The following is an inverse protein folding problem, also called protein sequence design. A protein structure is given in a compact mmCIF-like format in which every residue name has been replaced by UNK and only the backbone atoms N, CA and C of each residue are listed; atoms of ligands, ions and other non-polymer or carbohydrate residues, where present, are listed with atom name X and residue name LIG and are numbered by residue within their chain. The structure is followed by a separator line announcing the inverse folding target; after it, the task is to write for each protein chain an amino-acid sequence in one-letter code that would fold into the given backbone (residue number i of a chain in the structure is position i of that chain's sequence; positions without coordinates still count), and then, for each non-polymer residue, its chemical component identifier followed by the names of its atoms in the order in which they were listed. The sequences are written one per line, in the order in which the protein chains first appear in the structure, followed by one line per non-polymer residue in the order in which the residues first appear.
data_IF_100067049469
#
_entry.id   IF_100067049469
#
_cell.length_a   1.000
_cell.length_b   1.000
_cell.length_c   1.000
_cell.angle_alpha   90.00
_cell.angle_beta   90.00
_cell.angle_gamma   90.00
#
_symmetry.space_group_name_H-M   'P 1'
#
loop_
_entity.id
_entity.type
_entity.pdbx_description
1 polymer ?
#
# COMPACT_ATOMS: atom_id res chain seq x y z
N UNK A 1 -6.52 -35.02 -31.28
CA UNK A 1 -5.81 -34.09 -31.49
C UNK A 1 -6.22 -32.70 -31.66
N UNK A 2 -7.42 -32.64 -31.87
CA UNK A 2 -8.44 -31.51 -32.08
C UNK A 2 -8.73 -31.13 -30.21
N UNK A 3 -8.81 -31.50 -29.31
CA UNK A 3 -8.97 -31.74 -27.94
C UNK A 3 -7.68 -31.21 -26.86
N UNK A 4 -6.72 -31.18 -27.47
CA UNK A 4 -5.31 -30.87 -26.94
C UNK A 4 -4.96 -29.55 -27.45
N UNK A 5 -5.39 -28.80 -28.34
CA UNK A 5 -5.04 -27.21 -28.79
C UNK A 5 -6.35 -26.22 -28.14
N UNK A 6 -7.51 -26.96 -27.91
CA UNK A 6 -8.40 -26.58 -26.84
C UNK A 6 -7.88 -25.86 -25.27
N UNK A 7 -6.96 -27.33 -24.90
CA UNK A 7 -6.27 -26.70 -23.59
C UNK A 7 -5.45 -25.76 -23.96
N UNK A 8 -4.64 -25.70 -24.90
CA UNK A 8 -3.27 -24.92 -24.92
C UNK A 8 -4.10 -23.45 -24.89
N UNK A 9 -4.70 -23.22 -26.12
CA UNK A 9 -5.69 -21.90 -25.72
C UNK A 9 -6.36 -21.21 -24.61
N UNK A 10 -6.72 -22.01 -23.52
CA UNK A 10 -7.45 -21.97 -22.46
C UNK A 10 -6.35 -21.39 -21.30
N UNK A 11 -5.25 -22.17 -21.22
CA UNK A 11 -4.05 -22.05 -20.54
C UNK A 11 -3.02 -20.44 -20.88
N UNK A 12 -3.19 -20.07 -22.13
CA UNK A 12 -2.48 -18.48 -22.47
C UNK A 12 -3.63 -17.33 -22.20
N UNK A 13 -4.52 -17.61 -21.21
CA UNK A 13 -5.57 -16.54 -21.10
C UNK A 13 -5.30 -16.09 -19.49
N UNK A 14 -4.62 -17.14 -18.64
CA UNK A 14 -4.48 -16.99 -17.50
C UNK A 14 -2.58 -16.02 -17.10
N UNK A 15 -2.17 -15.59 -18.30
CA UNK A 15 -0.58 -15.05 -18.25
C UNK A 15 -1.14 -13.28 -18.25
N UNK A 16 -2.45 -13.19 -18.33
CA UNK A 16 -2.74 -12.04 -18.62
C UNK A 16 -2.33 -10.39 -17.43
N UNK A 17 -2.35 -10.98 -16.24
CA UNK A 17 -2.95 -9.93 -15.44
C UNK A 17 -1.81 -9.68 -14.79
N UNK A 18 -0.45 -9.41 -15.17
CA UNK A 18 0.90 -9.29 -14.42
C UNK A 18 1.22 -7.68 -14.48
N UNK A 19 0.76 -7.06 -15.65
CA UNK A 19 1.16 -5.91 -16.02
C UNK A 19 0.56 -4.21 -14.73
N UNK A 20 0.63 -4.86 -13.54
CA UNK A 20 0.55 -3.76 -12.69
C UNK A 20 1.65 -3.21 -12.28
N UNK A 21 2.30 -2.36 -12.36
CA UNK A 21 3.32 -1.72 -12.26
C UNK A 21 3.81 -0.85 -10.88
N UNK A 22 2.63 -1.36 -10.13
CA UNK A 22 2.71 -0.99 -8.53
C UNK A 22 3.82 -1.02 -7.84
N UNK A 23 5.01 -0.29 -7.83
CA UNK A 23 6.27 -0.58 -6.82
C UNK A 23 6.82 0.02 -5.91
N UNK A 24 7.63 -0.28 -4.64
CA UNK A 24 7.71 0.91 -3.65
C UNK A 24 8.51 1.64 -3.71
N UNK A 25 8.30 3.08 -4.17
CA UNK A 25 9.65 4.07 -4.67
C UNK A 25 10.11 4.65 -3.34
N UNK A 26 9.56 4.38 -2.43
CA UNK A 26 10.37 5.46 -0.97
C UNK A 26 10.03 4.69 0.18
N UNK A 27 10.39 4.11 0.95
CA UNK A 27 10.26 3.67 2.28
C UNK A 27 11.21 4.48 3.54
N UNK A 28 10.74 4.94 4.20
CA UNK A 28 11.14 5.55 6.08
C UNK A 28 10.54 4.81 7.11
N UNK A 29 12.06 4.43 8.06
CA UNK A 29 11.75 3.90 9.03
C UNK A 29 12.20 4.72 10.26
N UNK A 30 11.97 4.95 11.20
CA UNK A 30 12.42 5.71 12.66
C UNK A 30 13.44 5.12 12.56
N UNK A 31 14.82 6.27 12.58
CA UNK A 31 16.22 5.48 12.80
C UNK A 31 16.56 5.78 13.87
N UNK A 32 15.55 5.69 15.44
CA UNK A 32 16.16 5.83 16.50
C UNK A 32 15.28 4.66 17.25
N UNK A 33 14.19 3.98 16.45
CA UNK A 33 13.95 2.72 16.60
C UNK A 33 14.97 1.83 16.55
N UNK A 34 16.27 1.98 18.00
CA UNK A 34 16.62 0.57 18.25
C UNK A 34 15.82 -0.42 18.32
N UNK A 35 16.19 -1.58 17.46
CA UNK A 35 15.49 -2.68 17.66
C UNK A 35 16.06 -3.76 18.78
N UNK A 36 15.07 -3.22 19.76
CA UNK A 36 14.81 -4.20 21.06
C UNK A 36 13.59 -4.90 20.34
N UNK A 37 14.50 -5.94 20.22
CA UNK A 37 13.14 -7.44 20.14
C UNK A 37 11.82 -7.15 20.61
N UNK A 38 11.09 -6.84 19.53
CA UNK A 38 9.41 -6.23 20.05
C UNK A 38 8.88 -7.60 20.06
N UNK A 39 8.75 -8.32 21.20
CA UNK A 39 8.02 -9.44 21.30
C UNK A 39 6.24 -9.46 21.94
N UNK A 40 5.35 -9.58 20.72
CA UNK A 40 4.30 -9.69 21.73
C UNK A 40 3.91 -11.36 21.09
N UNK A 41 2.83 -11.73 22.02
CA UNK A 41 2.15 -13.12 21.79
C UNK A 41 1.15 -12.85 21.22
N UNK A 42 0.42 -11.75 21.46
CA UNK A 42 -0.90 -11.98 20.37
C UNK A 42 -0.89 -10.64 19.68
N UNK A 43 -1.47 -10.51 18.38
CA UNK A 43 -0.85 -9.32 17.88
C UNK A 43 -2.53 -8.61 16.83
N UNK A 44 -3.42 -7.55 17.53
CA UNK A 44 -4.43 -7.24 16.48
C UNK A 44 -3.49 -6.45 15.32
N UNK A 45 -4.39 -6.80 14.25
CA UNK A 45 -3.81 -5.99 12.68
C UNK A 45 -5.11 -5.06 12.82
N UNK A 46 -4.70 -3.71 12.41
CA UNK A 46 -5.96 -2.71 12.67
C UNK A 46 -5.25 -2.08 10.70
N UNK A 47 -6.45 -1.80 9.69
CA UNK A 47 -6.39 -0.77 8.88
C UNK A 47 -7.41 0.04 9.01
N UNK A 48 -6.57 1.48 8.55
CA UNK A 48 -7.55 2.47 8.28
C UNK A 48 -7.27 3.12 6.98
N UNK A 49 -8.70 2.54 6.04
CA UNK A 49 -8.98 2.29 4.62
C UNK A 49 -9.94 3.26 4.11
N UNK A 50 -9.95 3.37 2.96
CA UNK A 50 -11.62 4.46 2.23
C UNK A 50 -12.57 3.50 2.32
N UNK A 51 -12.32 1.71 2.07
CA UNK A 51 -13.39 1.34 1.97
C UNK A 51 -13.60 -0.19 3.43
N UNK A 52 -14.46 -0.46 3.73
CA UNK A 52 -14.49 -1.66 4.48
C UNK A 52 -13.64 -3.01 3.37
N UNK A 53 -14.07 -3.17 2.45
CA UNK A 53 -13.53 -4.29 1.74
C UNK A 53 -11.58 -4.03 1.24
N UNK A 54 -11.22 -2.84 1.06
CA UNK A 54 -10.11 -2.20 1.27
C UNK A 54 -9.12 -2.28 2.50
N UNK A 55 -9.77 -2.37 3.90
CA UNK A 55 -9.49 -2.59 5.35
C UNK A 55 -9.25 -4.15 5.26
N UNK A 56 -10.05 -4.79 4.90
CA UNK A 56 -10.34 -6.03 5.67
C UNK A 56 -9.27 -6.74 5.12
N UNK A 57 -9.12 -6.34 3.29
CA UNK A 57 -8.60 -6.89 2.22
C UNK A 57 -6.34 -6.52 2.77
N UNK A 58 -6.38 -5.12 3.51
CA UNK A 58 -5.20 -5.06 3.63
C UNK A 58 -4.90 -5.78 4.95
N UNK A 59 -5.65 -6.13 6.17
CA UNK A 59 -5.63 -6.63 7.61
C UNK A 59 -5.25 -8.27 7.20
N UNK A 60 -6.00 -8.87 6.07
CA UNK A 60 -5.71 -9.85 6.13
C UNK A 60 -4.75 -10.17 5.37
N UNK A 61 -3.78 -9.00 4.32
CA UNK A 61 -2.29 -9.25 3.94
C UNK A 61 -1.46 -8.99 5.17
N UNK A 62 -1.66 -8.06 5.54
CA UNK A 62 -0.62 -7.72 7.23
C UNK A 62 -0.69 -9.05 8.29
N UNK A 63 -1.63 -9.11 8.28
CA UNK A 63 -1.47 -10.55 9.31
C UNK A 63 -0.62 -12.05 8.93
N UNK A 64 -1.61 -12.07 7.65
CA UNK A 64 -0.40 -13.25 6.40
C UNK A 64 0.85 -12.86 6.77
N UNK A 65 1.59 -11.71 6.83
CA UNK A 65 2.90 -11.68 6.68
C UNK A 65 3.94 -11.43 8.18
N UNK A 66 2.77 -11.16 9.33
CA UNK A 66 3.27 -10.85 10.25
C UNK A 66 3.54 -12.28 10.73
N UNK A 67 2.30 -13.21 10.57
CA UNK A 67 2.61 -14.73 10.96
C UNK A 67 1.48 -15.32 12.00
N UNK A 68 1.39 -16.20 12.94
CA UNK A 68 0.36 -17.10 13.48
C UNK A 68 -0.10 -16.83 14.39
N UNK A 69 0.57 -15.44 15.07
CA UNK A 69 0.50 -14.45 16.31
C UNK A 69 -1.20 -13.17 15.91
N UNK A 70 -1.11 -13.21 14.70
CA UNK A 70 -1.81 -11.98 14.17
C UNK A 70 -2.97 -12.52 13.32
N UNK A 71 -4.08 -11.50 14.09
CA UNK A 71 -5.69 -11.81 13.82
C UNK A 71 -6.10 -10.27 13.32
N UNK A 72 -6.35 -10.29 12.10
CA UNK A 72 -7.20 -9.05 11.36
C UNK A 72 -8.34 -8.37 12.77
N UNK A 73 -8.30 -7.57 12.52
CA UNK A 73 -9.11 -6.63 13.56
C UNK A 73 -10.53 -6.75 12.98
N UNK A 74 -10.97 -6.95 11.82
CA UNK A 74 -12.15 -6.95 11.31
C UNK A 74 -13.47 -8.85 12.02
N UNK A 75 -12.04 -9.43 12.28
CA UNK A 75 -12.67 -10.85 13.53
C UNK A 75 -12.87 -10.57 14.43
N UNK A 76 -12.44 -9.28 15.24
CA UNK A 76 -12.80 -9.08 16.37
C UNK A 76 -13.26 -8.33 16.58
N UNK A 77 -13.48 -7.23 15.77
CA UNK A 77 -14.14 -5.91 16.27
C UNK A 77 -15.27 -5.53 15.12
N UNK A 78 -16.37 -5.32 15.62
CA UNK A 78 -17.60 -4.97 15.13
C UNK A 78 -17.42 -3.50 14.29
N UNK A 79 -18.10 -3.22 13.16
CA UNK A 79 -17.86 -2.13 12.50
C UNK A 79 -18.41 -0.16 13.16
N UNK A 80 -19.05 -0.94 14.34
CA UNK A 80 -19.23 0.40 15.15
C UNK A 80 -18.27 0.34 16.14
N UNK A 81 -17.65 -1.02 17.12
CA UNK A 81 -16.51 -0.54 17.76
C UNK A 81 -15.04 -0.23 16.82
N UNK A 82 -14.90 -0.38 15.70
CA UNK A 82 -13.54 0.04 15.49
C UNK A 82 -13.54 1.59 15.10
N UNK A 83 -14.39 2.01 14.83
CA UNK A 83 -14.85 3.82 14.89
C UNK A 83 -15.04 4.29 16.29
N UNK A 84 -15.13 3.61 17.40
CA UNK A 84 -15.12 3.80 19.19
C UNK A 84 -13.72 3.55 19.44
N UNK A 85 -12.76 4.58 19.74
CA UNK A 85 -11.69 3.76 21.00
C UNK A 85 -11.72 3.30 21.81
N UNK A 86 -12.98 3.68 22.59
CA UNK A 86 -13.02 3.30 23.97
C UNK A 86 -13.71 1.71 23.97
N UNK A 87 -14.69 1.56 22.97
CA UNK A 87 -14.82 0.16 22.62
C UNK A 87 -13.89 -0.47 22.49
N UNK A 88 -12.94 -0.57 20.94
CA UNK A 88 -11.81 -1.06 20.81
C UNK A 88 -10.99 -0.91 21.75
N UNK A 89 -10.51 0.00 22.86
CA UNK A 89 -9.68 -0.37 23.67
C UNK A 89 -10.16 -1.38 24.60
N UNK A 90 -11.48 -1.64 25.15
CA UNK A 90 -12.20 -2.49 26.03
C UNK A 90 -11.70 -3.94 25.31
N UNK A 91 -12.42 -3.90 24.18
CA UNK A 91 -12.58 -4.92 23.41
C UNK A 91 -10.83 -5.66 22.85
N UNK A 92 -10.20 -4.86 22.74
CA UNK A 92 -8.64 -5.59 22.65
C UNK A 92 -8.21 -5.75 24.07
N UNK A 93 -8.74 -5.32 24.92
CA UNK A 93 -7.69 -5.68 26.31
C UNK A 93 -8.69 -7.01 26.95
N UNK A 94 -9.82 -7.04 26.63
CA UNK A 94 -10.61 -8.20 26.85
C UNK A 94 -10.58 -9.20 26.12
N UNK A 95 -10.24 -9.24 25.07
CA UNK A 95 -9.35 -10.44 23.70
C UNK A 95 -8.21 -10.62 24.20
N UNK A 96 -7.36 -10.20 25.26
CA UNK A 96 -5.63 -10.49 25.57
C UNK A 96 -5.00 -10.15 24.05
N UNK A 97 -4.99 -9.11 23.76
CA UNK A 97 -4.21 -8.63 22.70
C UNK A 97 -3.17 -8.23 23.57
N UNK A 98 -1.79 -8.24 23.47
CA UNK A 98 -0.71 -7.41 23.73
C UNK A 98 0.13 -6.48 22.86
N UNK A 99 0.19 -6.95 21.59
CA UNK A 99 0.96 -6.06 20.28
C UNK A 99 -0.61 -5.62 19.28
N UNK A 100 -0.38 -4.18 18.85
CA UNK A 100 -1.40 -3.62 17.87
C UNK A 100 -0.27 -3.36 16.46
N UNK A 101 -0.47 -3.59 15.31
CA UNK A 101 0.01 -2.61 14.40
C UNK A 101 -1.40 -2.42 13.24
N UNK A 102 -0.85 -0.99 13.15
CA UNK A 102 -1.55 -0.45 12.54
C UNK A 102 -1.38 0.56 11.21
N UNK A 103 -1.91 0.26 10.33
CA UNK A 103 -1.86 0.45 9.41
C UNK A 103 -2.65 1.44 8.29
N UNK A 104 -2.31 3.18 8.17
CA UNK A 104 -3.24 3.93 7.54
C UNK A 104 -2.52 4.28 6.24
N UNK A 105 -3.89 4.72 5.51
CA UNK A 105 -3.69 4.82 4.51
C UNK A 105 -3.44 6.42 4.86
N UNK A 106 -2.64 7.60 4.36
CA UNK A 106 -2.34 9.08 4.44
C UNK A 106 -2.84 9.27 2.87
N UNK A 107 -3.05 8.72 1.74
CA UNK A 107 -3.70 9.26 0.51
C UNK A 107 -2.97 8.88 -0.56
N UNK A 108 -3.48 9.71 -1.90
CA UNK A 108 -2.71 9.61 -3.11
C UNK A 108 -1.70 11.29 -3.72
N UNK A 109 -0.06 10.94 -3.73
CA UNK A 109 0.13 12.20 -4.18
C UNK A 109 0.07 12.13 -5.24
N UNK A 110 0.10 13.01 -6.37
CA UNK A 110 -0.12 12.70 -8.01
C UNK A 110 1.36 13.62 -7.92
N UNK A 111 2.10 12.99 -9.20
CA UNK A 111 2.93 13.52 -9.77
C UNK A 111 2.68 13.81 -11.43
N UNK A 112 3.24 15.13 -11.82
CA UNK A 112 3.06 15.10 -13.42
C UNK A 112 4.28 15.49 -14.16
N UNK A 113 5.13 14.67 -14.65
CA UNK A 113 6.53 14.92 -14.97
C UNK A 113 6.26 15.40 -16.63
N UNK A 114 6.77 16.01 -17.01
CA UNK A 114 6.80 16.91 -18.52
C UNK A 114 8.23 16.18 -18.85
N UNK A 115 8.37 15.41 -19.91
CA UNK A 115 8.84 14.23 -20.42
C UNK A 115 9.93 15.34 -21.82
N UNK A 116 10.48 15.73 -21.79
CA UNK A 116 11.27 16.73 -22.57
C UNK A 116 12.29 15.50 -23.30
N UNK A 117 12.02 15.32 -24.97
CA UNK A 117 13.55 14.15 -25.27
C UNK A 117 14.42 15.60 -25.35
N UNK A 118 15.78 15.62 -25.20
CA UNK A 118 16.88 16.78 -25.46
C UNK A 118 17.37 16.44 -26.90
N UNK A 119 17.22 17.17 -27.89
CA UNK A 119 17.16 16.89 -29.25
C UNK A 119 18.96 18.07 -29.12
N UNK A 120 19.84 17.58 -29.63
CA UNK A 120 21.17 17.65 -30.15
C UNK A 120 20.97 19.03 -31.52
N UNK A 121 21.29 20.13 -31.64
CA UNK A 121 20.89 20.95 -32.55
C UNK A 121 21.67 22.29 -32.84
N UNK A 122 21.98 22.46 -33.61
CA UNK A 122 22.38 24.39 -33.80
C UNK A 122 21.33 25.45 -33.52
N UNK A 123 22.01 26.88 -32.23
CA UNK A 123 21.54 27.21 -31.43
C UNK A 123 19.74 27.93 -32.30
N UNK A 124 19.91 28.22 -33.62
CA UNK A 124 19.07 28.43 -34.41
C UNK A 124 17.78 27.52 -35.09
N UNK A 125 18.01 26.69 -34.71
CA UNK A 125 17.80 25.76 -35.28
C UNK A 125 16.56 25.15 -34.34
N UNK A 126 17.46 25.17 -33.11
CA UNK A 126 16.75 24.63 -31.26
C UNK A 126 15.90 25.81 -31.14
N UNK A 127 16.37 27.00 -31.67
CA UNK A 127 15.69 28.41 -31.09
C UNK A 127 14.58 27.98 -32.13
N UNK A 128 14.55 28.34 -33.03
CA UNK A 128 12.82 28.16 -34.17
C UNK A 128 12.36 26.99 -33.35
N UNK A 129 13.44 25.82 -33.02
CA UNK A 129 12.12 24.49 -33.19
C UNK A 129 11.31 24.51 -31.73
N UNK A 130 12.15 24.98 -30.40
CA UNK A 130 11.36 25.44 -29.38
C UNK A 130 10.29 26.06 -29.01
N UNK A 131 10.10 27.23 -30.19
CA UNK A 131 9.06 28.54 -30.02
C UNK A 131 8.01 27.55 -30.63
N UNK A 132 8.27 26.99 -31.58
CA UNK A 132 7.15 26.39 -32.55
C UNK A 132 6.76 24.97 -31.84
N UNK A 133 7.14 24.10 -30.88
CA UNK A 133 6.65 23.34 -30.08
C UNK A 133 6.62 23.24 -28.60
N UNK A 134 6.59 24.35 -28.18
CA UNK A 134 6.70 24.76 -26.86
C UNK A 134 5.23 23.95 -26.50
N UNK A 135 3.93 24.08 -26.56
CA UNK A 135 3.31 22.96 -26.31
C UNK A 135 3.02 21.81 -26.07
N UNK A 136 4.06 20.83 -27.04
CA UNK A 136 3.87 19.55 -26.85
C UNK A 136 4.62 18.53 -26.05
N UNK A 137 4.58 18.97 -24.87
CA UNK A 137 5.22 18.11 -24.00
C UNK A 137 4.14 16.97 -23.67
N UNK A 138 5.21 15.70 -23.41
CA UNK A 138 4.01 14.50 -23.11
C UNK A 138 4.01 14.61 -21.34
N UNK A 139 3.15 14.72 -20.95
CA UNK A 139 2.64 14.80 -19.61
C UNK A 139 2.53 13.28 -19.04
N UNK A 140 3.62 12.69 -18.27
CA UNK A 140 3.20 11.79 -17.59
C UNK A 140 3.10 11.46 -15.95
N UNK A 141 2.24 11.08 -15.55
CA UNK A 141 1.10 11.62 -14.36
C UNK A 141 1.68 10.23 -13.91
N UNK A 142 2.01 10.48 -12.04
CA UNK A 142 2.11 9.61 -10.91
C UNK A 142 1.03 9.12 -10.26
N UNK A 143 0.53 7.92 -9.83
CA UNK A 143 -0.36 8.21 -8.84
C UNK A 143 0.23 6.94 -7.60
N UNK A 144 1.06 8.04 -6.55
CA UNK A 144 1.58 7.04 -5.82
C UNK A 144 0.84 7.29 -4.13
N UNK A 145 1.04 6.10 -3.59
CA UNK A 145 -0.14 5.74 -2.45
C UNK A 145 0.63 5.91 -1.54
N UNK A 146 0.20 6.57 -0.37
CA UNK A 146 1.31 6.95 0.89
C UNK A 146 0.69 6.01 2.49
N UNK A 147 1.14 5.35 3.04
CA UNK A 147 0.42 4.30 3.36
C UNK A 147 1.95 4.70 4.88
N UNK A 148 1.24 4.49 6.35
CA UNK A 148 1.59 4.79 7.73
C UNK A 148 1.84 3.42 8.32
N UNK A 149 2.49 2.57 8.57
CA UNK A 149 2.39 1.32 9.81
C UNK A 149 2.86 1.74 11.09
N UNK A 150 2.31 1.70 12.23
CA UNK A 150 2.77 2.09 13.53
C UNK A 150 2.15 0.88 13.98
N UNK A 151 3.43 0.25 15.18
CA UNK A 151 3.24 -0.73 15.99
C UNK A 151 2.92 0.16 17.82
N UNK A 152 2.47 -0.64 18.50
CA UNK A 152 1.83 -0.34 19.81
C UNK A 152 1.87 -1.16 20.43
N UNK A 153 2.36 -1.25 21.38
CA UNK A 153 1.79 -2.00 22.83
C UNK A 153 0.58 -1.90 23.18
N UNK A 154 -0.26 -2.70 23.49
CA UNK A 154 -2.24 -2.55 23.68
C UNK A 154 -1.82 -3.01 25.11
N UNK A 155 -0.86 -2.92 25.87
CA UNK A 155 -1.06 -2.96 27.77
C UNK A 155 -0.34 -1.99 28.31
N UNK A 156 0.47 -0.88 27.12
CA UNK A 156 0.82 0.15 27.61
C UNK A 156 -0.12 1.57 27.51
N UNK A 157 -0.15 2.27 28.49
CA UNK A 157 -1.18 3.61 28.36
C UNK A 157 -0.64 4.79 28.02
N UNK A 158 0.44 4.66 26.91
CA UNK A 158 1.10 5.96 26.52
C UNK A 158 1.62 5.73 25.17
#
# INVERSE_FOLDING_TARGET
MKSLISLFVLLGFLAGCSLNNTRMIQSWANPEFKAQPIHFNKILVVAVAPSDTERRSAEDAMAAKIGPKATPAYSVLSEAEVKDPAASKARIQAAGFDGVVLLRWLGFREEKEVMGAPTYSPLWDHYSYSWTYMSESTVVQWKILQLETRIFSAVDEN
#
